data_IF_780373784084
#
_entry.id   IF_780373784084
#
_cell.length_a   1.000
_cell.length_b   1.000
_cell.length_c   1.000
_cell.angle_alpha   90.00
_cell.angle_beta   90.00
_cell.angle_gamma   90.00
#
_symmetry.space_group_name_H-M   'P 1'
#
loop_
_entity.id
_entity.type
_entity.pdbx_description
1 polymer ?
#
# COMPACT_ATOMS: atom_id res chain seq x y z
N UNK A 1 -4.33 -20.42 -22.00
CA UNK A 1 -3.22 -19.04 -21.12
C UNK A 1 -3.26 -19.99 -19.54
N UNK A 2 -1.95 -19.71 -19.38
CA UNK A 2 -1.25 -20.35 -18.48
C UNK A 2 -2.63 -19.63 -17.05
N UNK A 3 -3.56 -19.52 -16.08
CA UNK A 3 -3.70 -19.26 -15.07
C UNK A 3 -2.78 -18.36 -14.15
N UNK A 4 -2.55 -17.19 -14.37
CA UNK A 4 -1.27 -16.35 -13.75
C UNK A 4 -1.90 -15.17 -12.70
N UNK A 5 -1.18 -15.20 -12.04
CA UNK A 5 -1.31 -13.66 -10.76
C UNK A 5 -0.39 -12.94 -11.24
N UNK A 6 -0.81 -11.33 -10.97
CA UNK A 6 0.44 -10.16 -10.91
C UNK A 6 0.23 -9.88 -9.67
N UNK A 7 1.53 -9.52 -8.73
CA UNK A 7 1.30 -8.91 -7.81
C UNK A 7 1.49 -7.29 -7.83
N UNK A 8 0.50 -6.66 -7.50
CA UNK A 8 -0.15 -4.96 -7.31
C UNK A 8 0.69 -4.14 -6.40
N UNK A 9 0.66 -4.87 -5.15
CA UNK A 9 0.80 -4.79 -4.22
C UNK A 9 1.75 -5.09 -3.90
N UNK A 10 3.16 -4.79 -3.28
CA UNK A 10 4.50 -5.37 -2.88
C UNK A 10 5.36 -4.60 -2.56
N UNK A 11 6.23 -4.46 -1.81
CA UNK A 11 6.75 -3.73 -0.74
C UNK A 11 8.47 -3.99 -1.42
N UNK A 12 9.16 -3.63 -1.36
CA UNK A 12 10.89 -4.13 -1.39
C UNK A 12 11.69 -3.69 -0.09
N UNK A 13 13.04 -4.08 -0.28
CA UNK A 13 13.98 -3.17 0.55
C UNK A 13 14.08 -1.36 0.60
N UNK A 14 13.49 -1.27 -0.45
CA UNK A 14 12.55 0.45 -0.86
C UNK A 14 12.13 1.06 0.15
N UNK A 15 11.18 0.05 0.69
CA UNK A 15 10.30 0.39 1.91
C UNK A 15 10.72 0.35 3.13
N UNK A 16 11.84 1.48 3.43
CA UNK A 16 12.57 1.29 4.25
C UNK A 16 12.22 0.98 5.98
N UNK A 17 12.91 0.47 6.52
CA UNK A 17 12.76 -0.67 7.57
C UNK A 17 11.47 -1.58 7.48
N UNK A 18 10.34 -1.98 6.70
CA UNK A 18 9.47 -2.48 6.76
C UNK A 18 9.61 -3.53 5.44
N UNK A 19 9.78 -3.39 4.46
CA UNK A 19 10.05 -4.11 3.25
C UNK A 19 11.38 -5.01 3.34
N UNK A 20 11.15 -6.14 3.53
CA UNK A 20 12.27 -7.36 3.42
C UNK A 20 12.78 -7.99 2.07
N UNK A 21 11.75 -7.94 0.87
CA UNK A 21 12.08 -8.40 -0.46
C UNK A 21 13.06 -7.83 -1.41
N UNK A 22 14.57 -7.97 -1.79
CA UNK A 22 15.11 -7.74 -2.45
C UNK A 22 14.63 -7.92 -3.90
N UNK A 23 14.65 -6.87 -4.62
CA UNK A 23 13.67 -6.48 -5.85
C UNK A 23 14.20 -7.76 -7.04
N UNK A 24 16.19 -8.07 -6.69
CA UNK A 24 16.54 -9.14 -7.84
C UNK A 24 15.45 -10.66 -7.77
N UNK A 25 15.69 -10.83 -6.04
CA UNK A 25 14.97 -11.79 -5.48
C UNK A 25 13.13 -11.92 -5.98
N UNK A 26 12.66 -10.74 -6.00
CA UNK A 26 11.15 -10.52 -6.43
C UNK A 26 11.32 -10.69 -7.47
N UNK A 27 11.94 -10.19 -8.84
CA UNK A 27 11.95 -10.45 -10.12
C UNK A 27 11.92 -12.18 -10.39
N UNK A 28 13.18 -12.33 -9.74
CA UNK A 28 13.77 -13.70 -10.16
C UNK A 28 12.12 -14.65 -9.56
N UNK A 29 11.20 -14.45 -8.58
CA UNK A 29 9.97 -15.28 -8.04
C UNK A 29 9.51 -15.24 -9.12
N UNK A 30 9.09 -13.94 -9.53
CA UNK A 30 7.70 -13.59 -10.68
C UNK A 30 8.39 -14.84 -12.03
N UNK A 31 9.96 -14.93 -12.60
CA UNK A 31 10.03 -15.56 -13.46
C UNK A 31 9.86 -16.71 -13.12
N UNK A 32 10.23 -17.46 -12.05
CA UNK A 32 9.91 -19.04 -11.54
C UNK A 32 8.44 -19.59 -11.74
N UNK A 33 7.90 -18.76 -11.06
CA UNK A 33 6.00 -18.74 -11.31
C UNK A 33 5.31 -18.05 -12.61
N UNK A 34 6.27 -18.06 -13.43
CA UNK A 34 5.76 -17.50 -14.44
C UNK A 34 4.64 -16.35 -14.97
N UNK A 35 5.12 -15.51 -14.01
CA UNK A 35 4.09 -14.44 -14.10
C UNK A 35 4.36 -13.48 -15.23
N UNK A 36 3.65 -12.37 -15.65
CA UNK A 36 3.95 -12.04 -16.85
C UNK A 36 4.02 -10.46 -16.80
N UNK A 37 3.95 -10.01 -15.42
CA UNK A 37 4.46 -8.48 -14.74
C UNK A 37 4.38 -8.96 -13.70
N UNK A 38 5.01 -7.76 -12.66
CA UNK A 38 4.65 -7.44 -11.32
C UNK A 38 4.45 -5.83 -10.81
N UNK A 39 4.19 -5.63 -10.01
CA UNK A 39 3.95 -4.22 -9.42
C UNK A 39 4.96 -3.95 -8.36
N UNK A 40 5.23 -2.74 -7.94
CA UNK A 40 5.98 -1.86 -7.29
C UNK A 40 5.60 -1.09 -6.68
N UNK A 41 5.03 -1.34 -5.50
CA UNK A 41 4.59 -0.16 -4.51
C UNK A 41 4.89 0.60 -3.38
N UNK A 42 6.24 0.67 -2.98
CA UNK A 42 6.89 1.08 -1.88
C UNK A 42 6.27 1.91 -1.00
N UNK A 43 6.77 2.34 0.57
CA UNK A 43 6.01 3.16 1.26
C UNK A 43 6.25 4.66 1.11
N UNK A 44 5.55 4.98 0.59
CA UNK A 44 5.89 6.88 0.26
C UNK A 44 7.03 7.49 -0.64
N UNK A 45 7.62 6.34 -1.57
CA UNK A 45 8.59 6.71 -2.34
C UNK A 45 8.61 5.85 -3.18
N UNK A 46 9.29 6.27 -4.29
CA UNK A 46 9.84 5.78 -5.37
C UNK A 46 11.18 5.38 -5.91
N UNK A 47 12.14 5.46 -4.96
CA UNK A 47 13.53 5.12 -4.51
C UNK A 47 13.68 3.80 -5.38
N UNK A 48 13.42 2.44 -5.51
CA UNK A 48 13.44 1.75 -6.05
C UNK A 48 13.06 1.25 -7.53
N UNK A 49 11.89 2.33 -8.38
CA UNK A 49 11.55 2.30 -9.51
C UNK A 49 12.65 1.82 -10.47
N UNK A 50 13.52 2.29 -10.57
CA UNK A 50 14.90 2.66 -11.58
C UNK A 50 15.36 1.15 -11.73
N UNK A 51 15.73 0.63 -10.53
CA UNK A 51 16.24 -0.79 -10.48
C UNK A 51 15.28 -1.44 -11.09
N UNK A 52 14.44 -1.62 -10.06
CA UNK A 52 12.95 -2.29 -10.24
C UNK A 52 12.85 -2.49 -12.24
N UNK A 53 12.49 -1.50 -12.79
CA UNK A 53 12.37 -1.53 -13.92
C UNK A 53 13.13 -2.11 -14.85
N UNK A 54 14.59 -2.00 -14.75
CA UNK A 54 15.42 -2.56 -15.03
C UNK A 54 15.72 -4.21 -14.91
N UNK A 55 15.45 -4.07 -14.08
CA UNK A 55 15.76 -5.41 -13.41
C UNK A 55 14.20 -6.27 -14.42
N UNK A 56 13.20 -5.99 -13.96
CA UNK A 56 12.22 -6.85 -14.81
C UNK A 56 12.13 -6.60 -15.94
N UNK A 57 12.77 -5.70 -16.89
CA UNK A 57 13.12 -5.29 -18.50
C UNK A 57 14.10 -6.66 -18.61
N UNK A 58 15.03 -6.67 -17.67
CA UNK A 58 16.57 -7.75 -18.02
C UNK A 58 15.47 -9.31 -18.34
N UNK A 59 14.88 -9.25 -17.26
CA UNK A 59 14.41 -10.72 -16.54
C UNK A 59 13.22 -11.05 -17.69
N UNK A 60 12.46 -10.29 -18.59
CA UNK A 60 11.64 -10.44 -19.54
C UNK A 60 9.45 -9.60 -19.03
N UNK A 61 9.80 -9.70 -18.02
CA UNK A 61 9.17 -9.14 -17.08
C UNK A 61 7.95 -7.89 -17.03
N UNK A 62 6.78 -7.64 -17.24
CA UNK A 62 6.56 -6.41 -17.36
C UNK A 62 6.84 -5.58 -16.08
N UNK A 63 7.33 -4.53 -15.98
CA UNK A 63 7.37 -3.92 -14.42
C UNK A 63 5.78 -2.96 -14.73
N UNK A 64 5.25 -3.15 -13.26
CA UNK A 64 4.08 -2.28 -13.21
C UNK A 64 4.74 -0.87 -12.21
N UNK A 65 4.74 0.48 -12.25
CA UNK A 65 5.56 1.43 -11.37
C UNK A 65 4.43 1.73 -10.50
N UNK A 66 4.23 2.23 -9.17
CA UNK A 66 3.74 2.45 -8.76
C UNK A 66 4.31 2.91 -6.98
N UNK A 67 3.11 3.66 -6.14
CA UNK A 67 4.02 3.60 -4.70
C UNK A 67 2.66 3.40 -3.80
N UNK A 68 2.98 2.90 -2.57
CA UNK A 68 1.69 3.59 -1.57
C UNK A 68 2.11 4.49 -0.77
N UNK A 69 1.52 5.47 -1.27
CA UNK A 69 1.30 7.02 -0.57
C UNK A 69 0.93 6.75 0.76
N UNK A 70 1.10 7.53 1.49
CA UNK A 70 0.90 8.35 2.90
C UNK A 70 -0.20 9.41 2.50
N UNK A 71 -1.26 9.06 2.88
CA UNK A 71 -2.28 10.21 3.13
C UNK A 71 -2.20 11.00 3.94
N UNK A 72 -2.35 11.99 3.87
CA UNK A 72 -3.20 13.03 5.35
C UNK A 72 -4.62 12.52 5.86
N UNK A 73 -4.95 13.04 6.98
CA UNK A 73 -6.50 12.54 7.13
C UNK A 73 -6.87 13.78 6.43
N UNK A 74 -6.93 15.48 6.35
CA UNK A 74 -7.31 16.66 5.16
C UNK A 74 -6.63 16.80 4.72
N UNK A 75 -5.46 17.46 5.29
CA UNK A 75 -4.32 18.90 4.92
C UNK A 75 -3.04 17.90 4.76
N UNK A 76 -2.29 17.64 3.69
CA UNK A 76 -0.82 17.36 3.94
C UNK A 76 0.14 17.84 5.04
N UNK A 77 -0.05 19.89 5.23
CA UNK A 77 0.58 20.04 6.07
C UNK A 77 0.08 19.59 7.25
N UNK A 78 -1.00 18.85 8.09
CA UNK A 78 -1.08 18.47 9.24
C UNK A 78 -0.17 18.02 10.22
N UNK A 79 0.08 18.25 11.37
CA UNK A 79 0.80 17.85 12.41
C UNK A 79 0.07 17.27 13.66
N UNK A 80 -0.54 16.02 13.25
CA UNK A 80 -1.07 15.20 14.24
C UNK A 80 -0.46 15.01 15.52
N UNK A 81 -0.54 14.86 16.32
CA UNK A 81 -0.01 14.66 17.83
C UNK A 81 -0.15 13.25 17.74
N UNK A 82 0.73 11.88 17.70
CA UNK A 82 0.67 10.56 18.32
C UNK A 82 -0.31 10.33 19.78
N UNK A 83 -0.51 9.36 19.74
CA UNK A 83 -0.65 8.71 21.18
C UNK A 83 0.19 7.89 20.96
N UNK A 84 1.56 7.86 21.93
CA UNK A 84 2.20 6.89 22.23
C UNK A 84 4.04 7.13 21.58
N UNK A 85 4.78 6.64 21.45
CA UNK A 85 6.25 6.81 20.78
C UNK A 85 5.93 5.86 19.52
N UNK A 86 5.36 5.28 19.30
CA UNK A 86 5.59 4.35 18.40
C UNK A 86 5.30 4.53 16.69
N UNK A 87 6.26 4.15 16.27
CA UNK A 87 6.95 4.99 14.52
C UNK A 87 6.73 4.30 13.89
N UNK A 88 5.33 3.11 13.99
CA UNK A 88 5.43 2.03 13.00
C UNK A 88 4.35 2.13 11.54
N UNK A 89 4.53 2.04 10.74
CA UNK A 89 3.64 1.66 9.73
C UNK A 89 1.98 1.71 9.52
N UNK A 90 1.38 1.13 10.58
CA UNK A 90 -0.29 0.99 11.05
C UNK A 90 -0.68 2.80 11.06
N UNK A 91 -0.22 3.33 10.74
CA UNK A 91 -0.69 4.77 10.40
C UNK A 91 -0.91 6.04 11.93
N UNK A 92 -0.28 5.21 12.97
CA UNK A 92 -0.08 5.91 14.27
C UNK A 92 -1.46 6.58 14.18
N UNK A 93 -1.96 6.28 16.01
CA UNK A 93 -2.90 6.58 16.89
C UNK A 93 -3.21 7.87 16.87
N UNK A 94 -4.04 9.25 16.81
CA UNK A 94 -4.42 10.51 17.08
C UNK A 94 -5.80 10.15 18.15
N UNK A 95 -5.47 11.68 18.99
CA UNK A 95 -6.72 11.77 19.26
C UNK A 95 -7.59 11.51 18.86
N UNK A 96 -9.47 11.04 18.97
CA UNK A 96 -10.76 11.14 18.57
C UNK A 96 -10.25 9.80 17.92
N UNK A 97 -9.60 8.34 17.76
CA UNK A 97 -9.45 7.24 17.15
C UNK A 97 -9.29 7.26 15.27
N UNK A 98 -8.83 8.81 15.19
CA UNK A 98 -7.94 9.30 13.90
C UNK A 98 -6.54 8.42 13.30
N UNK A 99 -6.33 8.58 12.30
CA UNK A 99 -4.79 7.84 11.88
C UNK A 99 -4.28 9.54 11.87
N UNK A 100 -2.66 9.53 11.73
CA UNK A 100 -2.34 10.62 11.31
C UNK A 100 -1.83 11.03 9.85
N UNK A 101 -1.79 9.57 9.40
CA UNK A 101 -1.66 9.40 7.95
C UNK A 101 -2.57 7.95 7.66
N UNK A 102 -2.62 7.50 6.65
CA UNK A 102 -3.11 6.26 5.85
C UNK A 102 -2.72 6.40 4.81
N UNK A 103 -2.45 5.16 4.32
CA UNK A 103 -2.20 4.52 2.96
C UNK A 103 -3.07 4.20 1.52
N UNK A 104 -2.17 4.96 0.59
CA UNK A 104 -3.52 4.67 -0.90
C UNK A 104 -2.44 3.85 -1.46
N UNK A 105 -2.48 2.95 -2.32
CA UNK A 105 -2.18 2.10 -3.05
C UNK A 105 -2.19 2.56 -4.57
N UNK A 106 -1.22 3.03 -5.13
CA UNK A 106 -1.30 3.99 -6.32
C UNK A 106 -0.54 3.78 -7.38
N UNK A 107 -0.90 3.19 -8.75
CA UNK A 107 0.01 2.00 -10.03
C UNK A 107 0.03 3.50 -11.43
N UNK A 108 0.60 3.28 -11.64
CA UNK A 108 0.59 4.10 -12.85
C UNK A 108 0.37 3.39 -14.38
N UNK A 109 -0.70 3.99 -15.22
CA UNK A 109 -1.15 3.49 -16.34
C UNK A 109 -0.26 4.01 -17.42
N UNK A 110 0.00 5.31 -17.39
CA UNK A 110 1.15 5.38 -18.54
C UNK A 110 1.95 6.65 -18.51
N UNK A 111 2.36 7.79 -19.20
CA UNK A 111 3.62 8.17 -19.17
C UNK A 111 3.17 9.73 -18.14
N UNK A 112 1.78 9.85 -18.49
CA UNK A 112 1.36 10.99 -17.98
C UNK A 112 1.49 10.98 -15.89
N UNK A 113 0.85 10.06 -16.19
CA UNK A 113 0.74 8.98 -14.68
C UNK A 113 1.93 9.30 -14.23
N UNK A 114 2.73 8.39 -14.91
CA UNK A 114 4.30 8.37 -14.25
C UNK A 114 4.93 9.45 -13.66
N UNK A 115 4.51 10.74 -14.69
CA UNK A 115 5.07 12.67 -14.38
C UNK A 115 3.60 12.67 -12.83
N UNK A 116 2.97 12.71 -12.99
CA UNK A 116 1.93 12.54 -12.12
C UNK A 116 2.54 12.35 -10.76
N UNK A 117 2.37 10.73 -10.48
CA UNK A 117 3.45 10.40 -9.45
C UNK A 117 4.54 10.86 -8.86
N UNK A 118 5.19 11.10 -9.67
CA UNK A 118 6.58 11.67 -9.51
C UNK A 118 6.58 13.48 -8.42
N UNK A 119 5.02 14.13 -9.26
CA UNK A 119 4.92 15.16 -8.67
C UNK A 119 4.08 14.93 -7.03
N UNK A 120 3.83 13.94 -6.99
CA UNK A 120 2.77 13.46 -6.02
C UNK A 120 3.80 12.88 -5.05
N UNK A 121 4.74 12.48 -5.24
CA UNK A 121 5.80 11.51 -4.09
C UNK A 121 6.88 12.99 -4.35
N UNK A 122 7.23 14.05 -4.73
CA UNK A 122 8.23 15.04 -4.45
C UNK A 122 7.28 16.18 -3.89
N UNK A 123 6.14 16.18 -3.82
CA UNK A 123 5.25 17.42 -3.00
C UNK A 123 5.06 16.80 -1.79
N UNK A 124 4.56 15.34 -1.28
CA UNK A 124 4.83 14.78 -0.20
C UNK A 124 6.08 15.14 0.53
N UNK A 125 6.79 15.38 0.23
CA UNK A 125 8.49 15.35 0.64
C UNK A 125 8.31 16.47 0.94
N UNK A 126 8.19 17.62 0.18
CA UNK A 126 8.73 19.21 0.13
C UNK A 126 7.71 20.14 1.41
N UNK A 127 6.51 19.92 0.84
CA UNK A 127 5.08 20.12 1.39
C UNK A 127 4.92 19.77 2.74
N UNK A 128 4.65 17.92 2.74
CA UNK A 128 3.43 17.09 3.48
C UNK A 128 4.31 16.49 4.64
N UNK A 129 5.75 16.55 4.98
CA UNK A 129 6.69 15.73 5.04
C UNK A 129 6.38 16.29 6.94
N UNK A 130 5.90 15.36 8.16
CA UNK A 130 5.79 15.25 8.83
C UNK A 130 5.84 14.06 9.45
N UNK A 131 6.45 13.29 9.83
CA UNK A 131 6.95 12.20 10.27
C UNK A 131 6.81 11.06 9.01
N UNK A 132 5.84 11.21 8.12
CA UNK A 132 5.76 10.71 6.66
C UNK A 132 5.63 11.45 5.83
N UNK A 133 5.97 11.63 4.43
CA UNK A 133 5.71 12.53 3.39
C UNK A 133 4.68 11.96 2.56
N UNK A 134 3.31 13.07 3.09
CA UNK A 134 1.82 12.79 2.49
C UNK A 134 1.25 13.78 1.98
N UNK A 135 0.78 13.00 1.60
CA UNK A 135 -0.33 13.15 0.01
C UNK A 135 -1.25 13.87 0.93
N UNK A 136 -2.59 14.63 0.42
CA UNK A 136 -3.76 15.01 0.66
C UNK A 136 -5.03 15.16 -0.78
N UNK A 137 -6.23 15.46 -0.59
CA UNK A 137 -7.33 15.22 -1.40
C UNK A 137 -7.23 16.17 -2.51
N UNK A 138 -6.36 17.03 -2.83
CA UNK A 138 -6.19 18.45 -3.09
C UNK A 138 -5.04 18.40 -4.45
N UNK A 139 -3.78 17.47 -3.48
CA UNK A 139 -3.16 17.10 -4.68
C UNK A 139 -3.07 16.18 -5.36
N UNK A 140 -4.04 15.36 -4.82
CA UNK A 140 -4.41 14.00 -5.38
C UNK A 140 -5.28 14.42 -6.67
N UNK A 141 -6.37 15.16 -6.48
CA UNK A 141 -7.10 16.00 -8.00
C UNK A 141 -6.12 16.72 -8.68
N UNK A 142 -5.45 17.14 -8.26
CA UNK A 142 -4.25 17.79 -9.36
C UNK A 142 -3.27 16.53 -10.09
N UNK A 143 -3.32 15.81 -9.49
CA UNK A 143 -2.45 14.89 -10.00
C UNK A 143 -2.86 13.48 -10.49
N UNK A 144 -4.20 13.24 -10.63
CA UNK A 144 -4.86 12.12 -10.67
C UNK A 144 -4.91 11.20 -12.03
N UNK A 145 -4.54 12.44 -13.28
CA UNK A 145 -4.53 11.57 -15.01
C UNK A 145 -3.46 10.89 -14.78
N UNK A 146 -3.43 9.55 -15.40
CA UNK A 146 -2.90 8.11 -15.96
C UNK A 146 -2.19 7.51 -14.21
N UNK A 147 -3.54 7.83 -13.35
CA UNK A 147 -3.09 6.94 -12.17
C UNK A 147 -4.47 5.92 -12.09
N UNK A 148 -3.89 4.82 -11.47
CA UNK A 148 -4.82 3.76 -11.01
C UNK A 148 -4.78 4.17 -9.16
N UNK A 149 -5.51 3.69 -8.69
CA UNK A 149 -5.78 3.58 -6.97
C UNK A 149 -6.86 2.28 -6.70
N UNK A 150 -6.59 1.65 -5.37
CA UNK A 150 -6.76 0.98 -4.51
C UNK A 150 -7.74 1.45 -3.67
N UNK A 151 -8.31 1.04 -2.92
CA UNK A 151 -9.17 1.06 -1.37
C UNK A 151 -8.11 0.51 0.12
N UNK A 152 -6.77 0.60 -0.78
CA UNK A 152 -6.07 0.10 0.13
C UNK A 152 -5.57 -1.16 0.95
N UNK A 153 -4.78 -1.54 1.89
CA UNK A 153 -4.75 -2.11 2.89
C UNK A 153 -5.50 -1.81 4.02
N UNK A 154 -5.56 -2.61 5.26
CA UNK A 154 -5.97 -1.97 6.53
C UNK A 154 -5.75 -0.58 7.17
N UNK A 155 -4.29 -0.25 6.19
CA UNK A 155 -4.31 0.78 6.88
C UNK A 155 -4.51 2.38 5.87
N UNK A 156 -5.67 1.53 5.23
CA UNK A 156 -5.87 2.45 4.12
C UNK A 156 -7.70 3.38 4.27
N UNK A 157 -7.77 4.78 4.10
CA UNK A 157 -8.95 5.36 4.31
C UNK A 157 -10.29 5.14 4.36
N UNK A 158 -10.37 3.93 3.59
CA UNK A 158 -11.49 3.10 3.14
C UNK A 158 -12.17 2.58 4.16
N UNK A 159 -10.65 1.61 4.56
CA UNK A 159 -10.77 0.13 5.64
C UNK A 159 -11.39 0.89 6.72
N UNK A 160 -10.10 2.03 7.52
CA UNK A 160 -9.73 2.76 8.13
C UNK A 160 -11.73 3.35 8.44
N UNK A 161 -12.22 3.69 7.47
CA UNK A 161 -13.36 4.24 7.59
C UNK A 161 -14.77 3.57 8.11
N UNK A 162 -14.48 1.93 7.31
CA UNK A 162 -15.11 0.71 8.08
C UNK A 162 -15.24 0.47 9.22
N UNK A 163 -13.92 0.02 9.84
CA UNK A 163 -13.75 -0.50 11.09
C UNK A 163 -14.15 0.26 12.20
N UNK A 164 -13.97 2.37 12.06
CA UNK A 164 -13.82 3.30 13.47
C UNK A 164 -15.44 3.90 13.17
N UNK A 165 -15.86 4.25 11.72
CA UNK A 165 -17.34 4.72 12.09
C UNK A 165 -18.55 3.76 10.56
N UNK A 166 -18.19 2.76 10.39
CA UNK A 166 -19.02 1.83 9.51
C UNK A 166 -19.56 2.22 7.84
N UNK A 167 -19.92 1.33 7.39
CA UNK A 167 -19.90 1.44 6.13
C UNK A 167 -20.24 2.12 5.55
N UNK A 168 -21.10 3.13 5.94
CA UNK A 168 -21.51 4.51 5.18
C UNK A 168 -20.37 5.25 4.95
N UNK A 169 -19.98 5.68 5.90
CA UNK A 169 -18.53 6.39 5.73
C UNK A 169 -17.33 5.80 5.08
N UNK A 170 -17.69 4.45 5.07
CA UNK A 170 -16.58 4.36 4.33
C UNK A 170 -17.06 4.16 2.45
N UNK A 171 -18.03 4.09 2.85
CA UNK A 171 -18.66 4.43 0.65
C UNK A 171 -18.15 5.81 0.91
N UNK A 172 -19.16 6.58 1.22
CA UNK A 172 -18.08 8.27 1.15
C UNK A 172 -16.69 8.23 1.20
N UNK A 173 -15.83 7.93 1.92
CA UNK A 173 -14.39 7.89 1.52
C UNK A 173 -14.24 7.34 0.25
N UNK A 174 -14.83 6.12 -0.11
CA UNK A 174 -14.53 5.47 -1.52
C UNK A 174 -15.43 6.13 -2.65
N UNK A 175 -16.15 6.77 -2.45
CA UNK A 175 -17.15 8.06 -3.50
C UNK A 175 -15.84 9.22 -3.98
N UNK A 176 -15.18 9.79 -2.80
CA UNK A 176 -14.31 10.55 -2.87
C UNK A 176 -13.11 10.22 -3.87
N UNK A 177 -12.45 9.40 -3.55
CA UNK A 177 -11.49 8.48 -4.41
C UNK A 177 -12.35 8.24 -5.87
N UNK A 178 -13.19 7.90 -6.09
CA UNK A 178 -14.11 7.64 -7.16
C UNK A 178 -14.46 8.97 -8.52
N UNK A 179 -14.87 9.93 -7.55
CA UNK A 179 -15.03 11.50 -7.91
C UNK A 179 -13.51 11.88 -8.70
N UNK A 180 -12.37 11.44 -8.62
CA UNK A 180 -11.33 12.37 -8.43
C UNK A 180 -10.73 11.43 -9.92
N UNK A 181 -10.91 9.93 -9.40
CA UNK A 181 -10.05 8.81 -10.58
C UNK A 181 -10.77 8.49 -11.47
N UNK A 182 -12.34 8.47 -11.13
CA UNK A 182 -13.02 7.96 -12.29
C UNK A 182 -13.12 6.25 -12.03
N UNK A 183 -14.39 6.15 -12.85
CA UNK A 183 -14.40 4.21 -12.31
C UNK A 183 -13.62 3.06 -12.85
N UNK A 184 -12.69 3.77 -13.92
CA UNK A 184 -12.05 2.62 -14.79
C UNK A 184 -10.75 2.57 -13.75
N UNK A 185 -10.18 3.91 -13.09
CA UNK A 185 -8.97 4.21 -12.40
C UNK A 185 -9.58 3.43 -11.14
N UNK A 186 -10.50 3.21 -10.27
CA UNK A 186 -10.54 2.98 -8.69
C UNK A 186 -10.96 1.27 -8.73
N UNK A 187 -10.15 0.77 -7.89
CA UNK A 187 -10.62 -0.67 -7.52
C UNK A 187 -11.06 -1.27 -6.21
N UNK A 188 -11.81 -1.64 -5.98
CA UNK A 188 -11.75 -2.07 -4.24
C UNK A 188 -10.70 -3.51 -3.76
N UNK A 189 -9.83 -3.27 -3.04
CA UNK A 189 -8.91 -4.03 -2.91
C UNK A 189 -9.55 -5.12 -1.80
N UNK A 190 -9.32 -6.16 -2.24
CA UNK A 190 -9.39 -7.36 -0.76
C UNK A 190 -7.97 -8.22 -0.81
N UNK A 191 -7.89 -8.74 0.59
CA UNK A 191 -6.40 -9.15 1.03
C UNK A 191 -7.04 -10.65 2.18
N UNK A 192 -6.40 -11.74 1.80
CA UNK A 192 -6.75 -12.43 3.12
C UNK A 192 -5.13 -13.13 3.46
N UNK A 193 -4.89 -12.67 4.72
CA UNK A 193 -3.93 -12.86 5.24
C UNK A 193 -4.36 -13.99 6.60
N UNK A 194 -5.70 -14.07 6.72
CA UNK A 194 -6.15 -15.16 7.88
C UNK A 194 -6.26 -13.97 9.06
N UNK A 195 -5.90 -12.65 8.91
CA UNK A 195 -6.27 -11.31 9.90
C UNK A 195 -7.74 -11.13 10.17
N UNK A 196 -8.01 -11.10 11.42
CA UNK A 196 -9.58 -11.19 11.90
C UNK A 196 -10.10 -9.65 11.14
N UNK A 197 -9.25 -8.74 11.39
CA UNK A 197 -10.40 -7.36 10.56
C UNK A 197 -9.92 -7.94 9.15
N UNK A 198 -9.63 -8.17 8.33
CA UNK A 198 -9.77 -8.51 6.90
C UNK A 198 -11.18 -9.31 6.81
N UNK A 199 -10.90 -10.55 7.66
CA UNK A 199 -12.02 -11.80 7.43
C UNK A 199 -13.14 -10.80 7.49
N UNK A 200 -13.10 -9.63 8.68
CA UNK A 200 -14.71 -9.09 9.10
C UNK A 200 -15.03 -7.87 7.98
N UNK A 201 -13.94 -7.06 7.41
CA UNK A 201 -13.92 -6.32 6.11
C UNK A 201 -14.40 -6.93 4.81
N UNK A 202 -13.73 -7.89 4.67
CA UNK A 202 -14.29 -8.50 2.98
C UNK A 202 -15.35 -8.55 2.65
N UNK A 203 -16.22 -9.20 3.03
CA UNK A 203 -17.52 -9.40 3.28
C UNK A 203 -18.00 -7.40 2.90
N UNK A 204 -17.46 -6.51 3.41
CA UNK A 204 -18.15 -5.79 3.75
C UNK A 204 -17.53 -4.93 2.60
N UNK A 205 -15.83 -4.90 1.98
CA UNK A 205 -15.87 -4.09 0.62
C UNK A 205 -16.19 -4.69 -0.36
N UNK A 206 -17.17 -6.39 -0.62
CA UNK A 206 -17.50 -6.95 -1.81
C UNK A 206 -18.70 -6.21 -1.62
N UNK A 207 -19.52 -5.72 -1.07
CA UNK A 207 -20.95 -4.84 -0.81
C UNK A 207 -20.65 -3.47 -0.79
N UNK A 208 -19.54 -2.75 -0.40
CA UNK A 208 -19.00 -1.55 -1.39
C UNK A 208 -18.43 -1.50 -2.70
N UNK A 209 -17.96 -2.38 -2.98
CA UNK A 209 -18.40 -2.83 -4.61
C UNK A 209 -19.29 -2.77 -4.97
N UNK A 210 -20.46 -3.78 -4.97
CA UNK A 210 -21.31 -3.71 -5.47
C UNK A 210 -22.40 -2.31 -5.32
N UNK A 211 -22.39 -1.66 -4.59
CA UNK A 211 -22.69 -0.46 -4.55
C UNK A 211 -22.30 0.61 -5.06
N UNK A 212 -20.98 0.91 -5.17
CA UNK A 212 -20.43 2.10 -6.22
C UNK A 212 -20.13 1.24 -7.68
N UNK A 213 -20.54 0.35 -7.64
CA UNK A 213 -20.64 -0.49 -9.04
C UNK A 213 -18.71 -0.10 -9.36
N UNK A 214 -17.90 -0.70 -8.69
CA UNK A 214 -16.41 -0.75 -9.20
C UNK A 214 -15.81 -2.35 -8.88
N UNK A 215 -14.94 -2.32 -9.50
CA UNK A 215 -14.11 -3.91 -9.94
C UNK A 215 -13.70 -4.22 -8.68
N UNK A 216 -13.26 -5.69 -8.00
CA UNK A 216 -12.85 -6.36 -7.18
C UNK A 216 -11.40 -6.41 -7.33
N UNK A 217 -10.01 -6.30 -6.79
CA UNK A 217 -8.95 -6.43 -7.27
C UNK A 217 -8.51 -7.54 -5.66
N UNK A 218 -7.63 -8.28 -6.22
CA UNK A 218 -7.02 -9.39 -5.03
C UNK A 218 -5.65 -9.28 -5.02
N UNK A 219 -5.13 -8.39 -3.64
CA UNK A 219 -3.89 -8.53 -3.64
C UNK A 219 -3.05 -8.98 -2.53
N UNK A 220 -1.84 -9.18 -1.79
CA UNK A 220 -1.02 -10.10 -1.24
C UNK A 220 -0.45 -9.04 -0.40
N UNK A 221 -0.07 -7.95 -0.73
CA UNK A 221 1.06 -6.68 0.19
C UNK A 221 1.81 -7.26 0.50
N UNK A 222 2.60 -7.59 -0.06
CA UNK A 222 4.14 -9.15 0.15
C UNK A 222 5.09 -7.70 0.62
N UNK A 223 5.55 -8.40 1.29
CA UNK A 223 7.00 -7.93 2.34
C UNK A 223 7.85 -8.50 2.18
N UNK A 224 8.11 -9.39 1.90
CA UNK A 224 8.64 -10.56 1.48
C UNK A 224 8.57 -11.58 0.87
N UNK A 225 10.07 -12.25 0.38
CA UNK A 225 9.68 -12.82 -0.84
C UNK A 225 9.65 -14.52 -0.76
N UNK A 226 9.88 -15.12 0.51
CA UNK A 226 9.47 -16.08 0.28
C UNK A 226 9.15 -16.52 2.32
N UNK A 227 8.49 -17.25 2.57
CA UNK A 227 7.15 -17.80 4.47
C UNK A 227 8.20 -17.70 5.17
N UNK A 228 9.15 -18.16 4.75
CA UNK A 228 10.16 -18.71 6.09
C UNK A 228 10.66 -17.21 6.13
N UNK A 229 10.83 -16.28 5.27
CA UNK A 229 11.72 -14.43 5.21
C UNK A 229 10.69 -13.67 6.40
N UNK A 230 9.77 -14.59 7.11
CA UNK A 230 8.72 -13.72 8.00
C UNK A 230 9.55 -13.52 9.15
N UNK A 231 11.05 -14.18 9.84
CA UNK A 231 11.61 -14.51 11.13
C UNK A 231 12.37 -12.85 10.86
N UNK A 232 13.26 -13.15 9.41
CA UNK A 232 14.25 -12.01 9.52
C UNK A 232 12.85 -10.37 9.25
N UNK A 233 12.28 -10.27 8.84
CA UNK A 233 11.60 -9.07 8.54
C UNK A 233 11.00 -8.98 10.30
N UNK A 234 10.52 -9.83 10.62
CA UNK A 234 9.81 -9.42 11.91
C UNK A 234 11.30 -8.56 12.89
N UNK A 235 12.82 -9.31 12.69
CA UNK A 235 13.62 -8.70 13.05
C UNK A 235 14.10 -7.39 12.76
N UNK A 236 13.44 -6.98 11.48
CA UNK A 236 13.50 -5.23 10.55
C UNK A 236 12.46 -4.67 11.14
N UNK A 237 11.58 -5.20 11.26
CA UNK A 237 10.27 -4.29 12.26
C UNK A 237 10.75 -3.88 13.86
N UNK A 238 11.21 -4.85 14.65
CA UNK A 238 12.20 -4.44 15.53
C UNK A 238 13.35 -3.23 15.83
N UNK A 239 13.78 -3.30 14.27
CA UNK A 239 14.70 -1.82 13.64
C UNK A 239 13.85 -0.65 13.62
N UNK A 240 13.32 -0.80 13.12
CA UNK A 240 11.92 0.52 12.36
C UNK A 240 11.46 0.75 13.77
N UNK A 241 10.84 -0.18 15.01
CA UNK A 241 10.34 0.39 16.14
C UNK A 241 11.19 0.48 17.23
N UNK A 242 12.17 0.61 17.23
CA UNK A 242 12.98 0.44 18.92
C UNK A 242 12.73 -0.66 19.51
N UNK A 243 12.46 -1.52 19.33
CA UNK A 243 11.84 -2.90 20.16
C UNK A 243 12.78 -3.91 20.00
N UNK A 244 12.34 -4.78 21.00
CA UNK A 244 13.41 -6.36 20.61
C UNK A 244 12.64 -7.35 20.50
N UNK A 245 13.29 -8.29 19.80
CA UNK A 245 12.47 -9.38 19.75
C UNK A 245 11.59 -10.37 20.94
N UNK A 246 12.47 -9.88 22.40
CA UNK A 246 12.03 -10.32 23.27
C UNK A 246 10.34 -9.74 23.64
N UNK A 247 10.78 -8.51 23.68
CA UNK A 247 9.59 -7.52 23.97
C UNK A 247 7.69 -8.02 23.33
N UNK A 248 6.66 -8.57 24.32
CA UNK A 248 5.80 -9.08 24.19
C UNK A 248 4.25 -8.46 23.18
N UNK A 249 4.60 -6.94 23.31
CA UNK A 249 3.64 -5.99 23.13
C UNK A 249 4.58 -4.90 21.99
N UNK A 250 5.79 -5.46 20.78
CA UNK A 250 6.63 -5.10 19.97
C UNK A 250 5.09 -4.66 18.96
N UNK A 251 5.18 -4.12 18.03
CA UNK A 251 4.86 -3.96 16.63
C UNK A 251 5.40 -4.93 15.71
N UNK A 252 4.32 -6.79 15.07
CA UNK A 252 4.67 -7.41 14.36
C UNK A 252 3.67 -7.82 13.34
N UNK A 253 3.68 -8.10 12.12
CA UNK A 253 2.79 -8.57 11.37
C UNK A 253 2.24 -9.82 11.97
N UNK A 254 1.43 -10.18 11.89
CA UNK A 254 0.45 -11.13 12.04
C UNK A 254 0.40 -12.71 11.24
N UNK A 255 0.79 -13.38 11.81
CA UNK A 255 1.35 -14.63 10.70
C UNK A 255 2.49 -14.14 9.91
N UNK A 256 2.61 -15.45 8.73
CA UNK A 256 3.81 -15.39 7.99
C UNK A 256 3.08 -15.39 6.83
N UNK A 257 2.12 -14.82 6.19
CA UNK A 257 1.44 -14.60 5.05
C UNK A 257 1.65 -13.46 4.07
N UNK A 258 2.59 -12.69 4.31
CA UNK A 258 2.89 -11.40 3.79
C UNK A 258 4.02 -11.91 2.63
N UNK A 259 3.74 -12.63 2.04
CA UNK A 259 5.19 -13.31 1.08
C UNK A 259 4.63 -13.37 -0.38
N UNK A 260 5.45 -13.39 -1.13
CA UNK A 260 5.20 -13.69 -3.00
C UNK A 260 4.72 -14.90 -3.30
N UNK A 261 3.20 -15.06 -3.25
CA UNK A 261 2.88 -16.55 -3.61
C UNK A 261 2.55 -16.44 -4.88
N UNK A 262 2.69 -17.72 -4.67
CA UNK A 262 2.37 -18.49 -6.99
C UNK A 262 1.13 -17.97 -7.09
N UNK A 263 0.75 -18.56 -8.12
CA UNK A 263 -0.57 -18.13 -8.90
C UNK A 263 -1.50 -19.38 -8.84
#
# INVERSE_FOLDING_TARGET
>A
MADSFVHLHQHTEYSMLDGAARIGDVVASAVKDGQPAMGITDHGNMYGVLDFYQECNKAGVKPIIGSELYMAHEHRDERLQLRGSRMDDSGGEVEGGKKAYYHLTTLVENQVGYKNLIQLSSRAFMEGYYRKPKVDWEILEEHSEGLIVTTGCLGGHVLQAMMNQGFDAACERAGRLLDIFGRDHLFVEIQDHGIPDQLRTNPQLIQLAKRLKLPLLATNDSHYVNQGDAVAHDALLCVQTGSQLSDPDRFRFHGDHHYLKTA
#
